data_IF_982159477177
#
_entry.id   IF_982159477177
#
_cell.length_a   1.000
_cell.length_b   1.000
_cell.length_c   1.000
_cell.angle_alpha   90.00
_cell.angle_beta   90.00
_cell.angle_gamma   90.00
#
_symmetry.space_group_name_H-M   'P 1'
#
loop_
_entity.id
_entity.type
_entity.pdbx_description
1 polymer ?
#
# COMPACT_ATOMS: atom_id res chain seq x y z
N UNK A 1 -27.71 20.86 -17.17
CA UNK A 1 -26.33 20.76 -16.33
C UNK A 1 -26.49 19.70 -16.03
N UNK A 2 -25.97 18.58 -16.04
CA UNK A 2 -26.23 16.97 -15.09
C UNK A 2 -25.34 17.13 -13.61
N UNK A 3 -26.28 17.12 -12.80
CA UNK A 3 -26.36 17.13 -11.29
C UNK A 3 -25.25 16.00 -10.87
N UNK A 4 -23.89 16.63 -10.02
CA UNK A 4 -23.01 15.62 -9.11
C UNK A 4 -23.33 14.76 -8.47
N UNK A 5 -22.87 13.84 -8.37
CA UNK A 5 -23.54 12.19 -7.57
C UNK A 5 -22.69 12.76 -6.34
N UNK A 6 -23.77 13.52 -5.61
CA UNK A 6 -23.50 14.10 -3.63
C UNK A 6 -23.35 12.67 -3.19
N UNK A 7 -23.25 11.32 -3.93
CA UNK A 7 -23.17 10.05 -2.86
C UNK A 7 -21.08 9.31 -3.42
N UNK A 8 -20.77 10.03 -3.96
CA UNK A 8 -19.50 9.57 -4.65
C UNK A 8 -18.80 9.79 -2.93
N UNK A 9 -18.47 8.60 -2.75
CA UNK A 9 -17.36 8.10 -1.90
C UNK A 9 -15.61 9.32 -2.39
N UNK A 10 -15.30 10.37 -1.48
CA UNK A 10 -14.35 10.94 -1.48
C UNK A 10 -12.89 9.76 -2.10
N UNK A 11 -12.30 10.44 -3.10
CA UNK A 11 -10.80 9.26 -3.60
C UNK A 11 -10.35 9.06 -2.11
N UNK A 12 -9.89 8.37 -1.83
CA UNK A 12 -8.98 7.77 -0.51
C UNK A 12 -7.37 8.10 -1.53
N UNK A 13 -6.54 9.13 -0.24
CA UNK A 13 -5.95 9.89 -1.09
C UNK A 13 -4.18 9.51 -0.59
N UNK A 14 -4.85 8.85 0.83
CA UNK A 14 -3.53 8.14 1.84
C UNK A 14 -3.81 7.18 2.41
N UNK A 15 -2.71 6.60 2.85
CA UNK A 15 -2.84 5.14 3.65
C UNK A 15 -1.67 4.95 4.59
N UNK A 16 -1.67 4.64 5.47
CA UNK A 16 -0.67 4.38 6.72
C UNK A 16 -0.40 2.53 6.79
N UNK A 17 1.10 2.62 6.78
CA UNK A 17 1.27 0.84 6.66
C UNK A 17 2.46 0.76 7.81
N UNK A 18 3.13 -0.32 7.72
CA UNK A 18 4.22 -0.80 8.84
C UNK A 18 5.10 -1.59 8.22
N UNK A 19 6.51 -1.10 8.17
CA UNK A 19 7.48 -1.63 7.64
C UNK A 19 7.68 -3.72 8.44
N UNK A 20 7.65 -4.42 7.38
CA UNK A 20 7.67 -5.37 7.94
C UNK A 20 9.10 -6.43 7.61
N UNK A 21 9.43 -6.91 8.11
CA UNK A 21 10.59 -8.12 7.86
C UNK A 21 9.92 -9.52 7.57
N UNK A 22 10.05 -9.87 6.60
CA UNK A 22 10.07 -11.41 5.71
C UNK A 22 10.97 -12.10 5.92
N UNK A 23 10.83 -13.74 6.28
CA UNK A 23 11.40 -14.32 6.13
C UNK A 23 10.60 -15.81 4.89
N UNK A 24 10.52 -15.80 3.65
CA UNK A 24 9.82 -16.43 2.98
C UNK A 24 8.65 -16.27 2.51
N UNK A 25 7.62 -16.98 1.56
CA UNK A 25 6.71 -16.66 1.11
C UNK A 25 5.58 -16.62 2.68
N UNK A 26 4.38 -15.18 2.24
CA UNK A 26 3.51 -15.65 3.09
C UNK A 26 2.82 -16.75 3.12
N UNK A 27 2.98 -17.47 4.47
CA UNK A 27 2.72 -19.28 4.46
C UNK A 27 1.18 -19.57 4.63
N UNK A 28 0.12 -18.67 4.10
CA UNK A 28 -1.24 -18.79 4.21
C UNK A 28 -1.97 -17.91 3.43
N UNK A 29 -1.95 -17.95 2.00
CA UNK A 29 -3.22 -17.12 1.22
C UNK A 29 -4.30 -18.42 1.38
N UNK A 30 -4.59 -18.64 2.86
CA UNK A 30 -6.31 -19.72 2.89
C UNK A 30 -7.14 -19.82 2.22
N UNK A 31 -7.71 -18.53 2.14
CA UNK A 31 -9.04 -17.82 1.96
C UNK A 31 -8.81 -16.95 0.75
N UNK A 32 -8.70 -17.60 -0.50
CA UNK A 32 -9.13 -16.87 -1.87
C UNK A 32 -10.14 -16.32 -2.08
N UNK A 33 -10.13 -14.94 -2.25
CA UNK A 33 -11.15 -14.16 -2.14
C UNK A 33 -12.29 -14.10 -3.38
N UNK A 34 -13.73 -14.02 -3.02
CA UNK A 34 -14.52 -14.24 -4.07
C UNK A 34 -14.76 -13.14 -5.36
N UNK A 35 -13.96 -12.10 -5.22
CA UNK A 35 -13.46 -11.34 -6.36
C UNK A 35 -11.92 -10.83 -5.91
N UNK A 36 -11.17 -10.42 -7.65
CA UNK A 36 -10.15 -9.83 -7.36
C UNK A 36 -9.99 -8.76 -7.08
N UNK A 37 -8.42 -8.40 -6.20
CA UNK A 37 -8.27 -7.17 -5.68
C UNK A 37 -6.69 -7.17 -6.31
N UNK A 38 -6.42 -5.94 -6.36
CA UNK A 38 -5.06 -5.61 -6.75
C UNK A 38 -4.12 -5.64 -5.64
N UNK A 39 -3.10 -6.78 -5.68
CA UNK A 39 -2.26 -6.89 -4.92
C UNK A 39 -0.70 -6.61 -5.40
N UNK A 40 0.23 -5.54 -4.71
CA UNK A 40 1.49 -5.69 -4.72
C UNK A 40 2.28 -5.85 -3.55
N UNK A 41 3.07 -6.55 -3.75
CA UNK A 41 4.57 -6.79 -2.38
C UNK A 41 5.66 -5.89 -2.85
N UNK A 42 6.24 -5.55 -2.24
CA UNK A 42 6.75 -4.67 -2.08
C UNK A 42 8.03 -5.58 -1.65
N UNK A 43 9.56 -5.77 -1.73
CA UNK A 43 10.36 -6.50 -0.64
C UNK A 43 11.86 -6.67 -1.50
N UNK A 44 12.81 -5.95 -0.65
CA UNK A 44 14.07 -6.21 -0.93
C UNK A 44 15.01 -5.53 -0.28
N UNK A 45 16.14 -5.56 0.19
CA UNK A 45 17.11 -5.27 0.90
C UNK A 45 17.42 -3.53 0.54
N UNK A 46 16.67 -3.35 -1.37
CA UNK A 46 16.92 -1.94 -1.16
C UNK A 46 15.86 -0.93 -0.48
N UNK A 47 15.15 -1.61 -0.16
CA UNK A 47 14.02 -0.79 0.98
C UNK A 47 14.67 -0.34 2.19
N UNK A 48 15.52 -0.86 2.58
CA UNK A 48 16.56 -0.30 3.78
C UNK A 48 18.01 0.40 3.37
N UNK A 49 18.39 -0.32 2.35
CA UNK A 49 19.61 0.07 1.49
C UNK A 49 20.01 1.77 1.33
N UNK A 50 18.41 1.72 -0.18
CA UNK A 50 18.57 2.69 -1.05
C UNK A 50 17.55 3.55 -0.16
N UNK A 51 16.10 2.94 0.24
CA UNK A 51 15.29 3.51 0.31
C UNK A 51 15.14 4.35 1.79
N UNK A 52 15.70 3.33 2.44
CA UNK A 52 15.91 4.19 4.04
C UNK A 52 15.27 4.08 4.78
N UNK A 53 14.12 2.74 4.38
CA UNK A 53 12.95 2.60 5.51
C UNK A 53 13.23 1.45 6.47
N UNK A 54 12.95 1.83 7.39
CA UNK A 54 13.73 0.94 8.81
C UNK A 54 12.60 -0.32 9.19
N UNK A 55 12.59 -1.70 9.54
CA UNK A 55 12.17 -2.35 10.16
C UNK A 55 11.24 -2.09 11.19
N UNK A 56 9.76 -1.85 11.22
CA UNK A 56 8.57 -1.21 12.37
C UNK A 56 8.46 -0.12 11.83
N UNK A 57 9.36 0.35 11.37
CA UNK A 57 8.88 2.04 10.88
C UNK A 57 7.01 1.65 10.00
N UNK A 58 7.05 3.25 10.80
CA UNK A 58 5.04 3.17 9.83
C UNK A 58 5.45 4.07 8.73
N UNK A 59 4.90 3.78 7.51
CA UNK A 59 5.11 5.30 6.35
C UNK A 59 4.31 5.12 6.07
N UNK A 60 3.87 6.26 5.43
CA UNK A 60 2.78 7.13 4.65
C UNK A 60 2.76 6.50 3.44
N UNK A 61 1.72 5.99 2.36
CA UNK A 61 1.34 6.42 1.22
C UNK A 61 0.34 7.37 1.15
N UNK A 62 1.07 8.18 -0.07
CA UNK A 62 -0.26 8.66 -1.03
C UNK A 62 -0.45 8.47 -2.29
N UNK A 63 -1.42 8.31 -2.46
CA UNK A 63 -1.68 7.91 -3.33
C UNK A 63 -2.43 8.98 -4.98
N UNK A 64 -1.67 8.63 -5.60
CA UNK A 64 -2.35 10.33 -6.39
C UNK A 64 -2.33 9.35 -8.25
N UNK A 65 -2.92 10.06 -8.85
CA UNK A 65 -3.23 9.37 -10.26
C UNK A 65 -2.24 9.14 -10.84
N UNK A 66 -1.97 7.65 -11.52
CA UNK A 66 -0.95 6.98 -11.65
C UNK A 66 0.84 6.47 -11.14
N UNK A 67 0.21 7.31 -9.71
CA UNK A 67 1.74 7.01 -8.66
C UNK A 67 1.29 6.98 -7.46
N UNK A 68 2.11 5.64 -6.56
CA UNK A 68 1.87 5.80 -4.96
C UNK A 68 3.63 6.40 -4.78
N UNK A 69 4.23 7.05 -3.42
CA UNK A 69 4.29 8.15 -2.87
C UNK A 69 4.61 7.03 -1.61
N UNK A 70 5.75 6.36 -1.43
CA UNK A 70 6.14 6.11 0.15
C UNK A 70 6.75 7.07 0.59
N UNK A 71 6.57 7.19 2.24
CA UNK A 71 7.38 8.53 2.68
C UNK A 71 7.71 7.64 4.00
N UNK A 72 8.68 7.78 4.59
CA UNK A 72 9.14 7.92 6.10
C UNK A 72 8.02 8.53 6.91
N UNK A 73 8.00 8.07 7.96
CA UNK A 73 7.38 9.20 8.87
C UNK A 73 8.27 9.29 10.45
#
# INVERSE_FOLDING_TARGET
MAKANDKARPPITERFVTVQEIWGFPKNMSVRPKTFYPYMKIGGMWLVNDAGFEPGEKVRIAIEPGRLVITAM
#
